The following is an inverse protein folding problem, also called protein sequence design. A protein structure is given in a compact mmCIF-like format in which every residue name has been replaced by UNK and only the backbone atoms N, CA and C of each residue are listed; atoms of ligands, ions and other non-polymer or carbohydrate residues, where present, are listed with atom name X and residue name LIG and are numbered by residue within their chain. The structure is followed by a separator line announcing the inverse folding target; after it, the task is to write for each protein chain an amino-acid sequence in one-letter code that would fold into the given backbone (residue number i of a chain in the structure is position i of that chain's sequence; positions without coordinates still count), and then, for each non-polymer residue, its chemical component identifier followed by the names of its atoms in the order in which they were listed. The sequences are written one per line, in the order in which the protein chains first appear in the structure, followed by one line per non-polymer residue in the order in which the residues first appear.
data_IF_129377366113
#
_entry.id   IF_129377366113
#
_cell.length_a   1.000
_cell.length_b   1.000
_cell.length_c   1.000
_cell.angle_alpha   90.00
_cell.angle_beta   90.00
_cell.angle_gamma   90.00
#
_symmetry.space_group_name_H-M   'P 1'
#
loop_
_entity.id
_entity.type
_entity.pdbx_description
1 polymer ?
#
# COMPACT_ATOMS: atom_id res chain seq x y z
N UNK A 1 -17.37 12.71 -2.04
CA UNK A 1 -17.69 11.58 -2.05
C UNK A 1 -16.31 11.05 -1.50
N UNK A 2 -16.23 10.28 -0.27
CA UNK A 2 -14.75 10.13 0.44
C UNK A 2 -13.87 8.88 -0.15
N UNK A 3 -14.33 8.16 -1.14
CA UNK A 3 -13.80 7.23 -1.61
C UNK A 3 -12.76 8.27 -2.69
N UNK A 4 -13.68 8.81 -3.36
CA UNK A 4 -12.81 9.34 -4.88
C UNK A 4 -11.80 10.12 -4.12
N UNK A 5 -12.24 10.76 -2.95
CA UNK A 5 -10.61 12.00 -2.87
C UNK A 5 -9.85 10.77 -2.23
N UNK A 6 -10.53 9.84 -1.77
CA UNK A 6 -9.29 8.45 -1.12
C UNK A 6 -8.57 8.19 -2.42
N UNK A 7 -8.94 8.15 -3.33
CA UNK A 7 -8.58 6.85 -4.65
C UNK A 7 -7.52 8.34 -5.39
N UNK A 8 -7.87 9.57 -5.63
CA UNK A 8 -7.29 10.67 -5.65
C UNK A 8 -6.14 10.95 -5.21
N UNK A 9 -5.75 11.21 -3.36
CA UNK A 9 -4.76 10.68 -2.69
C UNK A 9 -3.74 9.74 -2.97
N UNK A 10 -4.15 8.39 -3.01
CA UNK A 10 -3.73 7.25 -3.14
C UNK A 10 -2.78 7.36 -4.75
N UNK A 11 -3.13 8.07 -5.96
CA UNK A 11 -2.77 8.15 -7.09
C UNK A 11 -1.28 9.21 -6.74
N UNK A 12 -1.74 10.00 -5.78
CA UNK A 12 -0.65 11.01 -5.41
C UNK A 12 0.60 10.62 -5.11
N UNK A 13 0.58 9.80 -4.08
CA UNK A 13 1.49 8.84 -3.38
C UNK A 13 2.12 7.81 -4.14
N UNK A 14 1.55 7.40 -5.43
CA UNK A 14 2.50 6.36 -6.74
C UNK A 14 1.83 5.33 -6.69
N UNK A 15 0.43 5.19 -6.25
CA UNK A 15 -0.47 3.39 -6.09
C UNK A 15 -0.58 3.06 -7.45
N UNK A 16 -0.28 4.35 -8.48
CA UNK A 16 -0.51 4.01 -9.94
C UNK A 16 0.69 3.41 -10.45
N UNK A 17 2.37 4.04 -10.04
CA UNK A 17 2.92 3.00 -10.16
C UNK A 17 3.75 1.97 -9.68
N UNK A 18 2.72 1.63 -8.37
CA UNK A 18 2.84 0.38 -7.69
C UNK A 18 2.25 -0.59 -8.44
N UNK A 19 0.64 -0.07 -9.03
CA UNK A 19 0.20 -1.17 -9.77
C UNK A 19 0.57 -1.61 -10.83
N UNK A 20 1.36 -0.76 -11.66
CA UNK A 20 1.85 -0.83 -13.15
C UNK A 20 3.13 -1.98 -12.95
N UNK A 21 3.85 -1.63 -11.88
CA UNK A 21 4.73 -2.49 -11.65
C UNK A 21 4.48 -3.73 -11.42
N UNK A 22 3.51 -4.01 -10.47
CA UNK A 22 2.71 -5.30 -9.89
C UNK A 22 2.25 -6.02 -11.43
N UNK A 23 1.79 -5.48 -12.13
CA UNK A 23 1.22 -5.50 -13.70
C UNK A 23 2.52 -6.76 -14.10
N UNK A 24 3.03 -5.56 -14.54
CA UNK A 24 4.48 -6.32 -15.22
C UNK A 24 5.07 -7.47 -14.47
N UNK A 25 5.07 -7.74 -13.34
CA UNK A 25 5.37 -8.71 -12.69
C UNK A 25 4.65 -10.38 -12.73
N UNK A 26 3.38 -9.97 -13.10
CA UNK A 26 2.51 -10.53 -13.25
C UNK A 26 2.60 -11.52 -14.69
N UNK A 27 2.91 -10.22 -15.75
CA UNK A 27 2.44 -10.52 -16.93
C UNK A 27 3.93 -11.01 -17.16
N UNK A 28 5.07 -10.67 -16.46
CA UNK A 28 6.41 -11.64 -16.63
C UNK A 28 6.17 -13.10 -15.87
N UNK A 29 5.70 -13.01 -15.34
CA UNK A 29 5.45 -14.76 -14.04
C UNK A 29 4.20 -15.61 -14.98
N UNK A 30 3.46 -15.36 -15.59
CA UNK A 30 2.67 -15.64 -16.98
C UNK A 30 3.59 -16.23 -17.93
N UNK A 31 3.79 -15.16 -18.18
CA UNK A 31 4.84 -15.55 -19.76
C UNK A 31 6.65 -16.69 -19.40
N UNK A 32 6.53 -16.75 -18.13
CA UNK A 32 7.80 -17.44 -17.72
C UNK A 32 7.31 -18.85 -16.91
N UNK A 33 5.82 -18.98 -17.17
CA UNK A 33 5.17 -20.07 -16.13
C UNK A 33 5.41 -21.78 -17.22
N UNK A 34 6.35 -22.31 -16.65
CA UNK A 34 6.60 -23.80 -16.84
C UNK A 34 5.29 -24.56 -17.02
N UNK A 35 5.47 -25.02 -18.25
CA UNK A 35 4.73 -26.29 -18.64
C UNK A 35 3.96 -27.37 -17.73
N UNK A 36 4.87 -27.70 -16.35
CA UNK A 36 4.89 -28.95 -16.01
C UNK A 36 3.97 -28.30 -14.54
N UNK A 37 4.29 -26.83 -13.98
CA UNK A 37 3.74 -26.75 -12.51
C UNK A 37 2.10 -26.60 -12.65
N UNK A 38 1.88 -26.64 -11.39
CA UNK A 38 0.22 -26.61 -11.31
C UNK A 38 -0.21 -25.89 -11.23
N UNK A 39 -1.76 -26.25 -12.52
CA UNK A 39 -2.18 -25.09 -12.53
C UNK A 39 -3.03 -24.15 -12.16
N UNK A 40 -3.48 -24.01 -10.81
CA UNK A 40 -3.83 -23.57 -9.59
C UNK A 40 -3.20 -22.17 -9.52
N UNK A 41 -1.46 -22.29 -9.53
CA UNK A 41 -0.98 -20.89 -9.53
C UNK A 41 -1.17 -20.35 -10.63
N UNK A 42 -0.88 -20.50 -12.01
CA UNK A 42 -1.41 -19.71 -12.86
C UNK A 42 -2.60 -19.32 -12.86
N UNK A 43 -3.61 -19.77 -12.48
CA UNK A 43 -5.12 -19.14 -12.19
C UNK A 43 -4.99 -18.30 -11.31
N UNK A 44 -3.99 -17.85 -10.06
CA UNK A 44 -4.02 -17.19 -8.72
C UNK A 44 -2.95 -15.94 -9.56
N UNK A 45 -2.05 -16.14 -10.50
CA UNK A 45 -1.38 -15.01 -10.76
C UNK A 45 -2.56 -14.51 -11.89
N UNK A 46 -3.46 -15.09 -13.30
CA UNK A 46 -4.40 -14.59 -14.05
C UNK A 46 -5.15 -13.61 -12.78
N UNK A 47 -5.49 -14.04 -11.57
CA UNK A 47 -7.07 -13.39 -10.46
C UNK A 47 -6.26 -12.33 -10.13
N UNK A 48 -4.67 -12.38 -10.20
CA UNK A 48 -4.34 -10.83 -9.09
C UNK A 48 -3.99 -10.28 -10.59
N UNK A 49 -3.57 -10.39 -11.48
CA UNK A 49 -3.72 -9.82 -12.87
C UNK A 49 -4.82 -8.67 -13.08
N UNK A 50 -5.91 -9.55 -13.33
CA UNK A 50 -7.58 -9.19 -13.61
C UNK A 50 -7.53 -8.33 -12.60
N UNK A 51 -7.57 -8.44 -11.09
CA UNK A 51 -7.96 -7.38 -9.79
C UNK A 51 -7.13 -6.00 -9.95
N UNK A 52 -5.56 -6.06 -10.36
CA UNK A 52 -4.90 -4.84 -11.03
C UNK A 52 -5.78 -4.36 -11.81
N UNK A 53 -6.10 -4.37 -13.22
CA UNK A 53 -6.64 -4.12 -14.25
C UNK A 53 -7.55 -3.03 -13.90
N UNK A 54 -8.37 -3.56 -12.92
CA UNK A 54 -9.49 -2.74 -12.51
C UNK A 54 -9.39 -2.78 -10.67
N UNK A 55 -8.88 -2.38 -9.86
CA UNK A 55 -8.72 -2.32 -8.86
C UNK A 55 -9.97 -1.59 -7.59
N UNK A 56 -10.18 -2.66 -6.84
CA UNK A 56 -11.00 -2.68 -5.91
C UNK A 56 -11.20 -1.76 -4.74
N UNK A 57 -11.58 -0.77 -3.96
CA UNK A 57 -11.09 -0.12 -2.87
C UNK A 57 -10.25 -0.96 -2.47
N UNK A 58 -10.54 -2.04 -1.33
CA UNK A 58 -9.77 -2.78 -0.33
C UNK A 58 -8.67 -2.95 -0.83
N UNK A 59 -7.90 -3.36 -2.44
CA UNK A 59 -7.01 -3.59 -3.16
C UNK A 59 -6.55 -2.29 -3.04
N UNK A 60 -6.68 -1.22 -3.15
CA UNK A 60 -5.97 -0.02 -2.93
C UNK A 60 -5.53 0.73 -1.71
N UNK A 61 -6.47 0.30 -0.78
CA UNK A 61 -6.05 0.56 0.01
C UNK A 61 -5.16 -0.27 1.27
N UNK A 62 -4.87 -1.52 0.55
CA UNK A 62 -3.74 -2.33 1.13
C UNK A 62 -2.42 -2.09 0.20
N UNK A 63 -2.56 -1.78 -1.24
CA UNK A 63 -1.34 -0.38 -1.45
C UNK A 63 -1.10 0.47 -1.08
N UNK A 64 -1.94 1.58 -0.65
CA UNK A 64 -1.51 2.59 0.19
C UNK A 64 -0.84 1.89 1.37
N UNK A 65 -1.48 1.05 2.37
CA UNK A 65 -0.75 0.69 3.94
C UNK A 65 0.72 0.36 3.40
N UNK A 66 0.88 -0.48 2.51
CA UNK A 66 2.31 -1.25 2.01
C UNK A 66 3.15 0.09 1.32
N UNK A 67 2.72 0.49 0.75
CA UNK A 67 3.79 1.99 0.35
C UNK A 67 3.73 2.82 1.53
N UNK A 68 2.86 3.29 2.44
CA UNK A 68 3.38 4.30 4.00
C UNK A 68 3.95 3.06 4.80
N UNK A 69 3.70 1.81 5.02
CA UNK A 69 4.83 1.12 5.28
C UNK A 69 6.14 1.46 4.59
N UNK A 70 6.43 1.25 3.92
CA UNK A 70 7.64 1.06 3.03
C UNK A 70 8.35 2.68 3.25
N UNK A 71 7.80 4.26 3.10
CA UNK A 71 7.73 5.15 2.86
C UNK A 71 6.74 6.04 4.47
N UNK A 72 7.39 5.80 5.53
CA UNK A 72 6.38 6.28 6.63
C UNK A 72 6.02 8.00 6.64
N UNK A 73 6.34 8.76 5.66
CA UNK A 73 6.38 10.01 5.66
C UNK A 73 4.89 10.21 4.46
N UNK A 74 5.03 9.13 4.05
CA UNK A 74 3.14 9.41 2.85
C UNK A 74 2.16 9.09 3.97
N UNK A 75 2.88 8.52 5.29
CA UNK A 75 1.27 8.16 5.96
C UNK A 75 0.44 9.65 6.70
N UNK A 76 1.40 11.02 7.01
CA UNK A 76 0.69 11.52 7.75
C UNK A 76 -0.51 12.23 6.93
N UNK A 77 0.45 12.69 5.67
CA UNK A 77 -0.74 12.81 4.75
C UNK A 77 -1.82 12.57 4.31
N UNK A 78 -2.08 10.96 4.94
CA UNK A 78 -3.25 10.38 4.23
C UNK A 78 -4.32 10.30 5.24
N UNK A 79 -4.26 10.36 7.06
CA UNK A 79 -4.90 9.83 7.53
C UNK A 79 -6.22 10.28 7.78
N UNK A 80 -6.13 11.56 7.84
CA UNK A 80 -7.86 11.92 7.91
C UNK A 80 -8.71 11.18 6.78
N UNK A 81 -8.06 11.16 5.67
CA UNK A 81 -8.58 10.90 4.37
C UNK A 81 -9.02 9.21 4.72
N UNK A 82 -8.00 8.71 5.05
CA UNK A 82 -8.27 6.79 5.48
C UNK A 82 -8.92 7.14 6.35
N UNK A 83 -9.23 7.09 7.59
CA UNK A 83 -10.08 7.87 8.80
C UNK A 83 -11.38 7.54 8.15
N UNK A 84 -11.83 8.36 7.43
CA UNK A 84 -13.20 8.69 6.72
C UNK A 84 -13.60 7.57 5.82
N UNK A 85 -12.78 7.09 5.05
CA UNK A 85 -13.30 5.86 4.55
C UNK A 85 -13.06 4.75 5.56
N UNK A 86 -12.70 4.49 6.52
CA UNK A 86 -12.70 3.57 7.87
C UNK A 86 -13.83 3.55 8.38
N UNK A 87 -14.31 4.81 8.28
CA UNK A 87 -15.71 5.25 8.83
C UNK A 87 -16.86 4.96 8.94
N UNK A 88 -16.96 4.54 7.09
CA UNK A 88 -18.30 4.08 6.20
C UNK A 88 -17.76 2.71 5.89
N UNK A 89 -16.63 2.40 6.09
CA UNK A 89 -16.49 0.89 5.49
C UNK A 89 -15.69 0.55 7.02
N UNK A 90 -16.13 -0.40 7.40
CA UNK A 90 -15.26 -1.10 8.68
C UNK A 90 -14.53 -2.08 8.48
N UNK A 91 -14.69 -3.00 7.49
CA UNK A 91 -13.69 -3.67 7.11
C UNK A 91 -12.38 -3.29 6.56
N UNK A 92 -12.01 -1.94 6.78
CA UNK A 92 -11.09 -1.47 6.15
C UNK A 92 -9.92 -0.88 7.51
N UNK A 93 -10.62 -0.73 8.76
CA UNK A 93 -9.95 0.01 10.36
C UNK A 93 -8.47 -1.41 9.98
N UNK A 94 -8.70 -2.33 9.80
CA UNK A 94 -7.19 -2.65 10.42
C UNK A 94 -6.52 -2.01 9.35
N UNK A 95 -6.22 -1.24 8.33
CA UNK A 95 -5.35 -0.83 7.36
C UNK A 95 -5.65 0.64 8.05
N UNK A 96 -6.53 0.92 8.49
CA UNK A 96 -6.33 2.25 9.49
C UNK A 96 -5.57 2.45 10.68
N UNK A 97 -5.40 1.24 11.40
CA UNK A 97 -4.64 1.38 12.58
C UNK A 97 -2.99 0.52 12.29
N UNK A 98 -2.57 0.08 10.86
CA UNK A 98 -1.60 -0.24 10.68
C UNK A 98 -0.48 1.32 9.94
N UNK A 99 -1.52 1.88 9.23
CA UNK A 99 -1.13 3.59 8.50
C UNK A 99 -0.46 4.36 9.89
N UNK A 100 -1.65 4.14 11.71
CA UNK A 100 -1.04 5.03 12.66
C UNK A 100 -0.09 4.72 12.89
N UNK A 101 0.57 2.89 13.27
CA UNK A 101 1.60 2.66 13.44
C UNK A 101 2.77 2.97 12.77
N UNK A 102 2.97 3.39 11.25
CA UNK A 102 3.43 3.37 10.32
C UNK A 102 3.63 5.11 10.49
N UNK A 103 2.83 6.01 10.50
CA UNK A 103 3.01 7.74 11.12
C UNK A 103 3.51 8.01 12.02
N UNK A 104 3.37 6.80 13.38
CA UNK A 104 4.14 7.07 14.81
C UNK A 104 5.70 6.89 14.56
N UNK A 105 5.99 6.09 13.63
CA UNK A 105 7.34 5.56 13.46
C UNK A 105 8.26 6.55 13.16
N UNK A 106 7.60 8.07 12.65
CA UNK A 106 8.43 9.02 12.35
C UNK A 106 9.39 9.78 12.93
N UNK A 107 8.46 9.89 14.20
CA UNK A 107 8.15 10.92 15.26
C UNK A 107 9.04 10.45 16.41
N UNK A 108 9.67 9.21 16.23
CA UNK A 108 11.38 8.61 17.49
C UNK A 108 12.44 8.49 16.10
N UNK A 109 12.91 9.61 15.37
CA UNK A 109 13.71 9.10 14.38
C UNK A 109 14.24 11.08 14.72
N UNK A 110 14.70 11.62 15.41
CA UNK A 110 14.62 12.74 15.49
C UNK A 110 15.25 13.62 17.16
N UNK A 111 15.79 12.44 17.80
CA UNK A 111 16.51 12.88 19.03
C UNK A 111 17.74 11.94 19.12
N UNK A 112 18.94 13.01 18.65
CA UNK A 112 20.16 12.41 18.98
C UNK A 112 20.91 13.38 20.21
N UNK A 113 20.93 12.55 21.71
CA UNK A 113 21.35 13.13 22.57
C UNK A 113 22.91 13.88 21.96
N UNK A 114 23.40 15.14 22.84
CA UNK A 114 24.64 15.79 22.16
C UNK A 114 25.35 14.69 23.33
N UNK A 115 26.46 14.38 22.13
CA UNK A 115 27.72 14.09 22.65
C UNK A 115 28.62 14.74 23.35
N UNK A 116 28.55 14.80 24.90
CA UNK A 116 29.02 15.57 25.74
C UNK A 116 30.63 15.09 25.74
N UNK A 117 31.37 15.67 24.87
CA UNK A 117 33.12 15.59 24.92
C UNK A 117 33.18 15.62 26.37
N UNK A 118 33.83 14.46 26.93
CA UNK A 118 34.65 14.43 28.08
C UNK A 118 35.94 14.39 27.38
N UNK A 119 36.67 15.76 28.40
CA UNK A 119 38.49 16.16 27.68
C UNK A 119 39.13 14.81 29.15
#
# INVERSE_FOLDING_TARGET
MVEQRFIGWAMSIGVDRRIAGLLADCDRAIAAYPETAAPRWLRRIEDQRRRLRAPDLPLIVALVTALCEETPSLAASGLEVLQAVADKHPSLTPFQARLLAAAQSQGSHGEHPPRLARG
#
